data_IF_149078411594
#
_entry.id   IF_149078411594
#
_cell.length_a   1.000
_cell.length_b   1.000
_cell.length_c   1.000
_cell.angle_alpha   90.00
_cell.angle_beta   90.00
_cell.angle_gamma   90.00
#
_symmetry.space_group_name_H-M   'P 1'
#
loop_
_entity.id
_entity.type
_entity.pdbx_description
1 polymer ?
#
# COMPACT_ATOMS: atom_id res chain seq x y z
N UNK A 1 -29.06 -26.71 -68.19
CA UNK A 1 -29.08 -27.24 -67.42
C UNK A 1 -28.04 -27.33 -66.55
N UNK A 2 -28.42 -26.17 -65.61
CA UNK A 2 -27.43 -26.56 -64.45
C UNK A 2 -27.56 -27.33 -63.44
N UNK A 3 -26.65 -27.91 -62.53
CA UNK A 3 -26.55 -28.36 -61.17
C UNK A 3 -27.11 -28.13 -60.40
N UNK A 4 -28.59 -28.77 -59.89
CA UNK A 4 -29.35 -28.68 -58.88
C UNK A 4 -28.03 -28.20 -56.93
N UNK A 5 -28.12 -27.62 -56.48
CA UNK A 5 -27.30 -27.81 -55.22
C UNK A 5 -28.44 -28.19 -54.68
N UNK A 6 -28.64 -28.99 -54.34
CA UNK A 6 -29.44 -29.97 -52.90
C UNK A 6 -28.80 -28.88 -51.44
N UNK A 7 -29.45 -28.31 -51.08
CA UNK A 7 -28.81 -27.64 -49.44
C UNK A 7 -29.36 -28.71 -48.21
N UNK A 8 -28.58 -29.34 -48.22
CA UNK A 8 -29.13 -30.16 -46.84
C UNK A 8 -28.57 -29.30 -45.70
N UNK A 9 -29.64 -29.71 -44.62
CA UNK A 9 -29.23 -28.88 -43.28
C UNK A 9 -29.43 -30.27 -42.22
N UNK A 10 -28.00 -30.98 -41.58
CA UNK A 10 -27.67 -32.03 -40.78
C UNK A 10 -27.78 -31.51 -39.31
N UNK A 11 -28.43 -31.96 -38.70
CA UNK A 11 -28.54 -31.44 -37.34
C UNK A 11 -28.10 -33.05 -36.57
N UNK A 12 -27.18 -32.80 -35.93
CA UNK A 12 -26.27 -33.96 -35.20
C UNK A 12 -26.89 -33.42 -33.41
N UNK A 13 -27.32 -34.64 -32.85
CA UNK A 13 -27.20 -34.29 -31.32
C UNK A 13 -27.03 -35.60 -30.74
N UNK A 14 -25.73 -35.53 -29.88
CA UNK A 14 -25.23 -36.77 -29.50
C UNK A 14 -25.07 -36.36 -27.77
N UNK A 15 -25.34 -37.86 -27.14
CA UNK A 15 -24.94 -37.79 -25.57
C UNK A 15 -23.90 -38.67 -25.87
N UNK A 16 -23.02 -38.47 -25.16
CA UNK A 16 -21.72 -39.29 -24.66
C UNK A 16 -21.22 -39.42 -23.23
N UNK A 17 -21.28 -40.17 -22.59
CA UNK A 17 -20.81 -40.58 -21.52
C UNK A 17 -19.52 -41.51 -21.83
N UNK A 18 -18.51 -41.31 -20.98
CA UNK A 18 -17.10 -42.18 -20.38
C UNK A 18 -17.46 -42.02 -19.24
N UNK A 19 -16.59 -43.41 -18.11
CA UNK A 19 -16.33 -43.12 -17.34
C UNK A 19 -15.24 -44.24 -17.07
N UNK A 20 -13.82 -43.44 -16.36
CA UNK A 20 -12.51 -44.43 -15.92
C UNK A 20 -12.84 -45.01 -14.58
N UNK A 21 -12.46 -46.21 -14.38
CA UNK A 21 -12.58 -46.69 -13.30
C UNK A 21 -11.16 -46.75 -12.63
N UNK A 22 -11.10 -46.16 -11.62
CA UNK A 22 -9.65 -45.66 -10.80
C UNK A 22 -9.35 -47.25 -9.96
N UNK A 23 -8.94 -47.65 -10.39
CA UNK A 23 -8.49 -49.19 -9.82
C UNK A 23 -7.32 -48.58 -8.86
N UNK A 24 -6.44 -48.08 -9.05
CA UNK A 24 -5.22 -47.81 -8.40
C UNK A 24 -5.34 -46.02 -7.69
N UNK A 25 -6.38 -45.89 -7.69
CA UNK A 25 -6.59 -44.41 -6.91
C UNK A 25 -6.04 -43.24 -7.61
N UNK A 26 -5.45 -43.18 -8.75
CA UNK A 26 -4.87 -42.03 -9.42
C UNK A 26 -5.59 -40.89 -9.19
N UNK A 27 -6.92 -41.05 -9.91
CA UNK A 27 -8.19 -39.56 -9.98
C UNK A 27 -8.70 -39.09 -8.67
N UNK A 28 -8.69 -40.29 -7.01
CA UNK A 28 -8.91 -39.79 -5.86
C UNK A 28 -7.17 -39.13 -5.10
N UNK A 29 -6.27 -39.67 -5.67
CA UNK A 29 -4.75 -38.74 -5.48
C UNK A 29 -5.07 -37.22 -6.22
N UNK A 30 -5.76 -37.38 -7.76
CA UNK A 30 -5.45 -36.08 -8.27
C UNK A 30 -6.19 -34.89 -7.89
N UNK A 31 -7.47 -35.49 -6.85
CA UNK A 31 -8.40 -35.05 -6.05
C UNK A 31 -8.02 -34.12 -4.93
N UNK A 32 -7.23 -35.21 -3.78
CA UNK A 32 -6.85 -34.97 -2.74
C UNK A 32 -5.42 -33.83 -3.01
N UNK A 33 -4.72 -33.98 -4.18
CA UNK A 33 -3.67 -33.03 -4.61
C UNK A 33 -4.21 -31.22 -4.77
N UNK A 34 -5.34 -31.64 -5.65
CA UNK A 34 -6.20 -30.41 -5.95
C UNK A 34 -6.70 -29.54 -4.84
N UNK A 35 -6.99 -30.68 -3.72
CA UNK A 35 -7.73 -29.81 -2.59
C UNK A 35 -6.84 -29.43 -1.99
N UNK A 36 -5.51 -29.91 -1.72
CA UNK A 36 -4.40 -29.33 -0.98
C UNK A 36 -3.65 -27.51 -1.85
N UNK A 37 -3.79 -28.11 -2.78
CA UNK A 37 -3.32 -26.79 -3.61
C UNK A 37 -4.35 -25.41 -3.98
N UNK A 38 -5.26 -25.95 -3.46
CA UNK A 38 -6.50 -24.75 -2.90
C UNK A 38 -6.47 -24.46 -1.53
N UNK A 39 -6.13 -25.38 -0.75
CA UNK A 39 -5.83 -24.94 0.69
C UNK A 39 -4.79 -23.64 0.65
N UNK A 40 -3.20 -24.03 0.13
CA UNK A 40 -2.28 -23.27 -0.25
C UNK A 40 -2.85 -22.04 -0.90
N UNK A 41 -3.54 -22.12 -1.56
CA UNK A 41 -4.25 -20.52 -2.34
C UNK A 41 -4.34 -19.84 -1.21
N UNK A 42 -5.16 -20.54 -0.34
CA UNK A 42 -6.32 -20.09 0.60
C UNK A 42 -5.20 -19.52 1.63
N UNK A 43 -4.25 -19.95 1.72
CA UNK A 43 -3.06 -19.70 2.83
C UNK A 43 -2.31 -18.48 1.83
N UNK A 44 -2.07 -18.12 0.62
CA UNK A 44 -1.38 -17.17 0.13
C UNK A 44 -2.34 -16.02 0.32
N UNK A 45 -3.56 -16.05 -0.08
CA UNK A 45 -4.43 -15.31 0.29
C UNK A 45 -4.35 -14.43 1.63
N UNK A 46 -4.36 -15.33 2.51
CA UNK A 46 -4.17 -14.40 4.22
C UNK A 46 -2.71 -13.69 3.94
N UNK A 47 -1.69 -14.64 3.81
CA UNK A 47 -0.46 -13.87 3.39
C UNK A 47 -0.65 -12.18 2.60
N UNK A 48 -0.88 -12.27 1.51
CA UNK A 48 -1.51 -11.55 1.02
C UNK A 48 -2.47 -10.37 1.94
N UNK A 49 -3.10 -10.47 2.51
CA UNK A 49 -4.35 -9.45 3.15
C UNK A 49 -3.13 -8.79 4.25
N UNK A 50 -2.89 -9.96 5.06
CA UNK A 50 -1.62 -8.92 5.98
C UNK A 50 -0.49 -8.48 5.39
N UNK A 51 0.16 -8.44 4.12
CA UNK A 51 1.07 -7.82 3.64
C UNK A 51 0.26 -6.38 3.11
N UNK A 52 -0.62 -6.51 2.76
CA UNK A 52 -1.37 -4.78 2.42
C UNK A 52 -2.32 -4.31 3.32
N UNK A 53 -2.49 -5.19 4.87
CA UNK A 53 -3.21 -4.09 5.86
C UNK A 53 -1.41 -3.35 6.28
N UNK A 54 -0.29 -4.47 6.52
CA UNK A 54 0.86 -3.83 6.87
C UNK A 54 1.39 -2.78 6.23
N UNK A 55 1.36 -2.45 4.52
CA UNK A 55 1.53 -1.32 3.37
C UNK A 55 0.71 -0.23 3.84
N UNK A 56 -0.59 -0.40 4.28
CA UNK A 56 -1.65 0.41 4.95
C UNK A 56 -1.28 1.65 6.33
N UNK A 57 -0.95 0.61 7.03
CA UNK A 57 -0.38 0.80 8.32
C UNK A 57 0.71 1.75 8.35
N UNK A 58 1.64 1.24 7.11
CA UNK A 58 2.78 1.83 7.29
C UNK A 58 2.92 3.72 6.22
N UNK A 59 1.85 3.13 5.54
CA UNK A 59 1.70 4.57 4.97
C UNK A 59 0.77 5.40 5.49
N UNK A 60 0.10 5.26 6.44
CA UNK A 60 -0.92 5.56 7.35
C UNK A 60 0.03 6.66 8.33
N UNK A 61 0.90 5.42 8.71
CA UNK A 61 1.95 6.62 9.91
C UNK A 61 2.79 7.79 9.08
N UNK A 62 3.18 7.11 7.43
CA UNK A 62 3.74 8.27 6.73
C UNK A 62 3.05 9.56 6.69
N UNK A 63 1.58 9.32 6.33
CA UNK A 63 0.81 10.88 5.89
C UNK A 63 1.09 11.42 7.14
N UNK A 64 0.90 10.76 8.46
CA UNK A 64 0.93 11.54 9.67
C UNK A 64 2.17 12.29 9.70
N UNK A 65 3.23 11.40 9.75
CA UNK A 65 4.89 12.16 9.81
C UNK A 65 5.02 13.58 8.42
N UNK A 66 4.07 13.23 7.40
CA UNK A 66 4.40 14.15 6.65
C UNK A 66 3.27 15.50 7.01
N UNK A 67 2.26 14.93 7.35
CA UNK A 67 1.46 16.49 7.73
C UNK A 67 2.21 17.40 8.90
N UNK A 68 2.92 16.34 9.91
CA UNK A 68 3.35 17.11 11.16
C UNK A 68 4.64 17.89 10.52
N UNK A 69 5.14 17.29 9.52
CA UNK A 69 6.16 18.03 8.92
C UNK A 69 5.90 19.27 7.76
N UNK A 70 5.06 19.29 7.66
CA UNK A 70 4.15 20.41 6.38
C UNK A 70 4.22 21.56 8.00
N UNK A 71 3.24 20.99 8.33
CA UNK A 71 2.87 22.33 9.81
C UNK A 71 4.40 22.83 10.31
N UNK A 72 5.41 22.27 11.07
CA UNK A 72 6.39 22.37 11.68
C UNK A 72 7.13 23.43 10.35
N UNK A 73 7.11 23.18 9.16
CA UNK A 73 7.79 23.84 8.00
C UNK A 73 7.34 24.96 7.99
N UNK A 74 5.40 25.36 7.66
CA UNK A 74 5.44 26.50 7.61
C UNK A 74 4.93 27.48 9.26
N UNK A 75 5.16 26.91 10.15
CA UNK A 75 5.50 27.22 11.35
C UNK A 75 6.99 28.01 11.43
N UNK A 76 8.02 27.06 11.14
CA UNK A 76 9.45 27.91 11.07
C UNK A 76 9.27 28.74 9.92
N UNK A 77 8.38 29.30 8.50
CA UNK A 77 8.52 29.74 7.69
C UNK A 77 7.96 31.28 8.36
N UNK A 78 6.96 31.06 9.48
CA UNK A 78 6.41 32.07 9.93
C UNK A 78 6.87 32.76 10.78
N UNK A 79 7.94 32.46 11.07
CA UNK A 79 9.31 32.54 12.70
C UNK A 79 10.16 32.99 11.82
N UNK A 80 10.86 32.96 10.37
CA UNK A 80 11.39 33.35 9.84
C UNK A 80 11.29 35.06 9.06
N UNK A 81 9.81 35.11 8.79
CA UNK A 81 9.45 35.97 8.29
C UNK A 81 9.09 37.31 9.42
N UNK A 82 8.75 36.65 10.80
CA UNK A 82 8.27 37.63 11.78
C UNK A 82 10.08 38.06 12.04
N UNK A 83 10.77 37.39 12.01
CA UNK A 83 12.00 37.79 12.04
C UNK A 83 13.00 38.61 11.30
N UNK A 84 12.28 38.53 9.78
CA UNK A 84 12.92 39.43 8.87
C UNK A 84 12.28 40.73 9.10
N UNK A 85 10.97 40.84 9.39
CA UNK A 85 10.47 42.04 9.77
C UNK A 85 11.23 42.59 10.66
N UNK A 86 11.34 42.29 11.79
CA UNK A 86 12.76 42.94 12.87
C UNK A 86 13.72 43.39 11.97
N UNK A 87 14.18 42.28 11.27
CA UNK A 87 15.60 42.89 10.88
C UNK A 87 15.66 44.07 9.57
N UNK A 88 14.38 44.33 9.02
CA UNK A 88 13.86 45.24 8.19
C UNK A 88 13.46 46.72 8.67
N UNK A 89 12.59 46.44 10.16
CA UNK A 89 12.50 47.69 10.97
C UNK A 89 14.02 48.52 11.54
N UNK A 90 14.62 47.66 12.17
CA UNK A 90 15.94 47.95 12.11
C UNK A 90 16.87 48.63 11.20
N UNK A 91 16.85 47.88 9.99
CA UNK A 91 17.59 48.66 8.46
C UNK A 91 16.45 50.01 8.47
N UNK A 92 15.57 49.94 8.46
CA UNK A 92 15.11 51.34 8.02
C UNK A 92 15.34 52.64 9.05
N UNK A 93 15.33 51.98 10.48
CA UNK A 93 16.04 52.72 11.58
C UNK A 93 17.08 53.17 11.43
N UNK A 94 18.06 52.61 10.82
CA UNK A 94 19.39 52.87 10.45
C UNK A 94 20.39 51.86 11.63
N UNK A 95 19.87 50.82 12.20
CA UNK A 95 20.37 50.15 12.94
C UNK A 95 21.39 49.37 13.00
N UNK A 96 20.33 48.21 11.70
CA UNK A 96 21.21 47.40 11.19
C UNK A 96 21.48 47.65 9.56
N UNK A 97 22.95 46.72 9.20
CA UNK A 97 23.12 46.57 7.65
C UNK A 97 22.13 46.53 6.86
N UNK A 98 22.78 46.45 5.28
CA UNK A 98 21.98 46.21 4.34
C UNK A 98 22.52 44.58 4.44
N UNK A 99 23.34 44.07 4.33
CA UNK A 99 23.45 42.49 4.51
C UNK A 99 22.83 41.81 5.60
N UNK A 100 22.58 42.28 6.37
CA UNK A 100 21.71 41.07 7.97
C UNK A 100 20.39 41.22 6.76
N UNK A 101 19.34 42.35 6.28
CA UNK A 101 18.59 42.21 5.39
C UNK A 101 18.45 41.15 4.68
N UNK A 102 19.95 41.58 3.71
CA UNK A 102 19.47 39.79 2.64
C UNK A 102 19.92 38.84 2.97
N UNK A 103 20.44 38.99 4.67
CA UNK A 103 20.60 37.14 5.18
C UNK A 103 19.09 37.07 5.84
N UNK A 104 18.38 37.97 6.16
CA UNK A 104 17.16 37.44 7.11
C UNK A 104 15.95 37.29 5.89
N UNK A 105 16.27 37.96 4.43
CA UNK A 105 15.25 37.91 3.44
C UNK A 105 15.69 36.72 3.05
N UNK A 106 17.07 36.10 2.69
CA UNK A 106 17.48 34.42 1.91
C UNK A 106 16.90 33.77 2.80
N UNK A 107 17.04 33.74 4.34
CA UNK A 107 16.40 32.81 5.18
C UNK A 107 15.03 32.47 4.95
N UNK A 108 14.18 33.51 4.37
CA UNK A 108 12.99 33.53 4.30
C UNK A 108 12.29 32.19 3.11
N UNK A 109 13.08 32.83 1.98
CA UNK A 109 13.22 32.18 0.94
C UNK A 109 13.08 30.67 0.72
N UNK A 110 14.45 30.33 1.80
CA UNK A 110 14.99 28.90 1.67
C UNK A 110 13.75 28.23 2.64
N UNK A 111 13.08 29.36 3.76
CA UNK A 111 12.27 28.17 4.79
C UNK A 111 11.12 27.70 3.82
N UNK A 112 10.64 28.98 2.92
CA UNK A 112 9.03 28.82 1.77
C UNK A 112 9.64 27.65 1.09
N UNK A 113 10.83 27.16 0.43
CA UNK A 113 11.19 26.62 -0.60
C UNK A 113 11.06 25.03 0.19
N UNK A 114 11.62 24.61 1.78
CA UNK A 114 11.40 23.44 2.41
C UNK A 114 9.88 23.70 2.81
N UNK A 115 8.70 24.53 3.08
CA UNK A 115 7.55 24.06 3.48
C UNK A 115 6.37 23.56 1.69
N UNK A 116 7.22 24.47 0.61
CA UNK A 116 6.76 23.69 -0.69
C UNK A 116 7.47 22.24 -0.46
N UNK A 117 8.34 21.95 -0.82
CA UNK A 117 8.57 20.29 -0.06
C UNK A 117 7.64 19.73 0.35
N UNK A 118 7.90 20.01 1.80
CA UNK A 118 6.92 19.53 2.79
C UNK A 118 5.12 19.14 1.86
N UNK A 119 4.79 20.18 1.77
CA UNK A 119 3.49 19.96 1.37
C UNK A 119 3.55 18.77 -0.29
N UNK A 120 4.92 19.22 -0.78
CA UNK A 120 5.05 17.91 -1.99
C UNK A 120 4.98 16.80 -1.33
N UNK A 121 5.59 16.29 -0.23
CA UNK A 121 5.43 15.12 0.52
C UNK A 121 4.12 14.51 1.16
N UNK A 122 3.80 15.48 1.81
CA UNK A 122 2.35 15.47 2.32
C UNK A 122 1.44 15.16 1.19
N UNK A 123 1.17 15.77 0.02
CA UNK A 123 0.53 15.26 -1.07
C UNK A 123 0.55 13.73 -1.79
N UNK A 124 2.13 13.74 -1.96
CA UNK A 124 2.22 12.20 -2.05
C UNK A 124 2.40 11.06 -1.56
N UNK A 125 2.27 11.17 0.47
CA UNK A 125 1.62 10.33 1.13
C UNK A 125 0.43 9.84 1.11
N UNK A 126 -0.80 11.06 0.74
CA UNK A 126 -2.01 10.89 0.85
C UNK A 126 -2.32 10.11 -0.01
N UNK A 127 -1.69 10.51 -1.82
CA UNK A 127 -2.04 9.72 -2.70
C UNK A 127 -1.65 7.91 -2.78
N UNK A 128 -0.32 8.00 -1.74
CA UNK A 128 -0.30 6.47 -1.59
C UNK A 128 -1.33 5.86 -0.54
N UNK A 129 -1.72 6.20 -0.04
CA UNK A 129 -3.12 5.45 0.70
C UNK A 129 -4.42 5.11 -0.11
N UNK A 130 -4.63 6.48 -0.91
CA UNK A 130 -5.81 6.40 -2.11
C UNK A 130 -5.39 5.23 -2.15
N UNK A 131 -4.50 5.38 -3.40
CA UNK A 131 -3.95 3.90 -4.37
C UNK A 131 -4.35 2.32 -3.43
N UNK A 132 -3.62 2.30 -1.91
CA UNK A 132 -3.88 1.32 -1.68
C UNK A 132 -5.36 0.77 -0.78
N UNK A 133 -6.13 1.61 -1.25
CA UNK A 133 -7.46 1.78 -0.72
C UNK A 133 -8.47 1.53 -1.99
N UNK A 134 -7.49 1.52 -3.38
CA UNK A 134 -8.24 1.54 -4.95
C UNK A 134 -8.76 2.56 -5.27
N UNK A 135 -9.11 4.07 -4.46
CA UNK A 135 -9.05 5.17 -4.99
C UNK A 135 -8.35 5.82 -5.77
N UNK A 136 -8.72 6.54 -6.33
CA UNK A 136 -8.68 7.59 -7.38
C UNK A 136 -7.44 8.54 -6.41
N UNK A 137 -6.10 8.73 -7.22
CA UNK A 137 -5.04 9.81 -6.32
C UNK A 137 -4.72 11.32 -6.37
N UNK A 138 -6.53 11.62 -5.52
CA UNK A 138 -6.73 13.02 -5.75
C UNK A 138 -5.72 13.87 -4.57
N UNK A 139 -5.30 13.43 -3.76
CA UNK A 139 -4.42 13.59 -2.48
C UNK A 139 -5.50 14.31 -1.55
N UNK A 140 -6.95 13.91 -1.63
CA UNK A 140 -7.89 14.02 -0.89
C UNK A 140 -8.21 13.64 0.61
N UNK A 141 -7.49 13.05 0.94
CA UNK A 141 -7.32 12.05 2.35
C UNK A 141 -6.91 13.14 3.27
N UNK A 142 -7.62 13.87 4.27
CA UNK A 142 -6.66 14.54 5.43
C UNK A 142 -6.42 14.02 6.30
N UNK A 143 -5.21 14.54 7.08
CA UNK A 143 -4.42 13.23 8.06
C UNK A 143 -5.03 13.96 9.33
N UNK A 144 -5.36 12.89 10.61
CA UNK A 144 -6.48 13.36 11.99
C UNK A 144 -4.55 13.71 12.46
N UNK A 145 -4.67 14.53 13.45
CA UNK A 145 -3.73 15.42 13.65
C UNK A 145 -2.87 14.83 15.11
N UNK A 146 -3.79 13.42 15.54
CA UNK A 146 -3.01 12.46 16.71
C UNK A 146 -2.84 11.24 16.08
N UNK A 147 -1.47 11.10 16.42
CA UNK A 147 -1.00 9.48 16.44
C UNK A 147 -1.61 8.22 17.44
N UNK A 148 -2.53 8.83 17.69
CA UNK A 148 -3.67 7.98 19.12
C UNK A 148 -2.81 7.69 20.06
N UNK A 149 -3.49 6.63 21.29
CA UNK A 149 -2.26 6.37 22.01
C UNK A 149 -1.34 5.36 21.90
N UNK A 150 0.01 5.05 22.40
CA UNK A 150 0.76 4.09 22.05
C UNK A 150 -0.25 2.70 22.46
N UNK A 151 -0.07 1.49 21.37
CA UNK A 151 -0.86 0.36 21.13
C UNK A 151 0.41 -0.43 22.80
N UNK A 152 -0.25 -1.50 23.26
CA UNK A 152 0.25 -1.95 24.30
C UNK A 152 1.25 -2.91 24.06
N UNK A 153 2.07 -3.21 25.12
CA UNK A 153 3.93 -4.03 24.60
C UNK A 153 3.05 -5.76 24.02
N UNK A 154 3.84 -5.86 22.62
CA UNK A 154 3.57 -6.69 22.31
C UNK A 154 4.00 -8.12 23.45
N UNK A 155 3.43 -8.89 23.79
CA UNK A 155 3.78 -10.14 24.69
C UNK A 155 4.98 -10.26 24.15
N UNK A 156 6.00 -10.91 24.88
CA UNK A 156 6.84 -11.92 23.91
C UNK A 156 5.94 -13.61 23.93
N UNK A 157 6.13 -13.31 22.79
CA UNK A 157 5.22 -14.49 22.27
C UNK A 157 6.12 -16.15 22.35
N UNK A 158 5.32 -17.32 21.80
CA UNK A 158 6.36 -18.65 22.11
C UNK A 158 6.24 -18.78 20.58
N UNK A 159 7.38 -19.00 20.37
CA UNK A 159 8.35 -19.05 18.86
C UNK A 159 7.52 -20.13 18.14
N UNK A 160 7.45 -21.44 18.59
CA UNK A 160 6.29 -22.41 18.23
C UNK A 160 5.02 -22.06 17.35
N UNK A 161 4.27 -21.39 18.04
CA UNK A 161 2.80 -20.87 18.09
C UNK A 161 2.76 -19.82 17.03
N UNK A 162 3.84 -18.78 16.45
CA UNK A 162 4.36 -18.26 16.16
C UNK A 162 4.33 -18.91 14.52
N UNK A 163 5.16 -19.70 14.11
CA UNK A 163 5.37 -20.49 13.22
C UNK A 163 4.12 -21.05 12.32
N UNK A 164 3.30 -21.82 13.33
CA UNK A 164 1.97 -22.89 12.75
C UNK A 164 0.99 -21.42 12.48
N UNK A 165 0.93 -19.72 12.41
CA UNK A 165 0.44 -18.98 12.17
C UNK A 165 0.59 -18.46 10.87
N UNK A 166 1.86 -18.77 10.47
CA UNK A 166 2.56 -17.78 9.53
C UNK A 166 1.71 -18.75 8.04
N UNK A 167 1.39 -17.50 7.31
CA UNK A 167 0.44 -18.08 6.05
C UNK A 167 1.34 -18.48 4.65
N UNK A 168 2.58 -17.99 4.87
CA UNK A 168 4.14 -18.70 3.82
C UNK A 168 4.12 -19.74 4.03
N UNK A 169 4.18 -20.34 5.66
CA UNK A 169 4.89 -21.93 5.84
C UNK A 169 3.41 -22.52 5.83
N UNK A 170 2.51 -22.07 6.06
CA UNK A 170 0.96 -22.95 5.85
C UNK A 170 0.45 -23.24 4.45
N UNK A 171 1.11 -22.05 3.79
CA UNK A 171 0.90 -22.34 2.41
C UNK A 171 1.54 -23.47 1.49
N UNK A 172 3.55 -23.30 2.32
CA UNK A 172 4.35 -24.08 1.53
C UNK A 172 4.22 -25.82 1.89
N UNK A 173 3.52 -25.79 3.38
CA UNK A 173 2.92 -27.35 4.20
C UNK A 173 2.19 -28.00 3.22
N UNK A 174 1.07 -27.30 2.66
CA UNK A 174 -0.37 -27.50 1.65
C UNK A 174 0.40 -27.69 0.33
N UNK A 175 1.79 -27.65 -0.22
CA UNK A 175 2.22 -27.74 -1.39
C UNK A 175 2.72 -29.16 -1.29
N UNK A 176 3.65 -29.40 -0.47
CA UNK A 176 4.35 -30.30 -0.07
C UNK A 176 3.18 -31.54 -0.08
N UNK A 177 2.46 -31.60 0.93
CA UNK A 177 0.96 -32.39 1.16
C UNK A 177 0.54 -32.73 -0.77
N UNK A 178 0.35 -31.22 -1.77
CA UNK A 178 -0.07 -31.75 -2.87
C UNK A 178 0.94 -32.80 -3.78
N UNK A 179 2.19 -32.53 -3.44
CA UNK A 179 3.12 -33.49 -4.34
C UNK A 179 3.42 -34.40 -3.77
N UNK A 180 2.72 -35.05 -2.74
CA UNK A 180 2.75 -36.60 -2.07
C UNK A 180 1.76 -37.39 -2.51
N UNK A 181 0.77 -36.82 -2.75
CA UNK A 181 -0.41 -37.82 -3.19
C UNK A 181 -0.45 -37.73 -4.82
#
# INVERSE_FOLDING_TARGET
TGPLSALFNQWNAGLSASWELDLWGKLAASVDAADAEAAASFADLQGARLSVAAQVTSAWFALREAAQQLDLAERTTQTYQDSAQVVRDRFEAGLSGALDLRLAEANVASSQASAVAARRGYRVASRQIEVLLGRFPGAELESVDDFGPMPPAVPAGVPAGVLARRPDLVAAEHRMTAAES
#
